data_IF_009381621259
#
_entry.id   IF_009381621259
#
_cell.length_a   1.000
_cell.length_b   1.000
_cell.length_c   1.000
_cell.angle_alpha   90.00
_cell.angle_beta   90.00
_cell.angle_gamma   90.00
#
_symmetry.space_group_name_H-M   'P 1'
#
loop_
_entity.id
_entity.type
_entity.pdbx_description
1 polymer ?
#
# COMPACT_ATOMS: atom_id res chain seq x y z
N UNK A 1 -14.78 -6.12 0.55
CA UNK A 1 -13.51 -5.83 0.27
C UNK A 1 -13.14 -5.17 -1.31
N UNK A 2 -12.74 -4.14 -1.46
CA UNK A 2 -12.50 -3.29 -2.05
C UNK A 2 -11.73 -3.93 -3.05
N UNK A 3 -10.29 -4.21 -2.71
CA UNK A 3 -9.56 -4.87 -3.87
C UNK A 3 -10.28 -6.09 -4.47
N UNK A 4 -11.61 -6.93 -4.09
CA UNK A 4 -12.27 -7.45 -4.85
C UNK A 4 -12.92 -6.81 -6.30
N UNK A 5 -13.05 -5.54 -6.39
CA UNK A 5 -13.60 -5.49 -7.91
C UNK A 5 -12.82 -4.59 -9.06
N UNK A 6 -11.27 -5.30 -8.45
CA UNK A 6 -9.77 -5.16 -9.70
C UNK A 6 -10.42 -5.69 -10.71
N UNK A 7 -10.17 -5.63 -11.68
CA UNK A 7 -10.34 -6.66 -13.27
C UNK A 7 -9.33 -7.36 -13.21
N UNK A 8 -8.03 -7.41 -12.72
CA UNK A 8 -6.69 -7.69 -12.71
C UNK A 8 -5.88 -8.42 -11.73
N UNK A 9 -6.75 -8.30 -10.51
CA UNK A 9 -6.05 -8.98 -9.07
C UNK A 9 -7.19 -10.30 -8.82
N UNK A 10 -6.32 -11.30 -9.09
CA UNK A 10 -6.93 -12.69 -9.35
C UNK A 10 -6.88 -13.28 -7.85
N UNK A 11 -5.90 -12.84 -6.86
CA UNK A 11 -5.87 -13.17 -5.86
C UNK A 11 -5.39 -12.16 -4.88
N UNK A 12 -5.67 -11.98 -3.41
CA UNK A 12 -5.83 -11.64 -2.26
C UNK A 12 -5.38 -12.68 -0.96
N UNK A 13 -4.21 -12.34 -0.65
CA UNK A 13 -3.39 -12.46 1.05
C UNK A 13 -3.41 -11.64 1.49
N UNK A 14 -3.89 -11.81 2.75
CA UNK A 14 -3.17 -11.26 3.79
C UNK A 14 -1.95 -11.49 4.71
N UNK A 15 -1.06 -10.45 4.36
CA UNK A 15 0.25 -10.57 5.28
C UNK A 15 0.05 -9.90 6.73
N UNK A 16 0.32 -10.56 7.46
CA UNK A 16 0.74 -10.01 9.20
C UNK A 16 1.58 -10.98 10.05
N UNK A 17 1.96 -10.48 11.50
CA UNK A 17 3.26 -11.58 12.13
C UNK A 17 2.05 -12.65 12.93
N UNK A 18 3.01 -13.32 13.00
CA UNK A 18 2.49 -14.40 14.81
C UNK A 18 2.15 -13.70 15.35
N UNK A 19 2.07 -12.02 15.74
CA UNK A 19 1.71 -11.86 17.25
C UNK A 19 0.30 -12.30 17.34
N UNK A 20 -0.25 -12.76 18.86
CA UNK A 20 -1.33 -12.42 19.36
C UNK A 20 -2.45 -11.52 18.67
N UNK A 21 -2.06 -10.36 19.15
CA UNK A 21 -2.80 -9.27 18.60
C UNK A 21 -3.61 -9.14 17.07
N UNK A 22 -2.57 -9.77 16.46
CA UNK A 22 -3.38 -10.20 14.63
C UNK A 22 -3.45 -11.07 14.93
N UNK A 23 -5.02 -11.92 15.63
CA UNK A 23 -5.63 -13.29 15.67
C UNK A 23 -6.84 -12.59 14.91
N UNK A 24 -7.46 -11.41 15.98
CA UNK A 24 -8.76 -10.93 15.15
C UNK A 24 -8.62 -10.28 14.09
N UNK A 25 -7.52 -10.35 13.29
CA UNK A 25 -7.52 -9.80 12.06
C UNK A 25 -7.54 -10.63 11.38
N UNK A 26 -6.53 -11.82 11.28
CA UNK A 26 -6.95 -13.32 11.05
C UNK A 26 -7.99 -14.16 10.49
N UNK A 27 -8.74 -13.80 11.68
CA UNK A 27 -10.32 -14.70 11.75
C UNK A 27 -11.09 -13.98 11.04
N UNK A 28 -11.03 -12.54 11.00
CA UNK A 28 -11.68 -11.65 10.17
C UNK A 28 -11.54 -11.81 8.69
N UNK A 29 -10.66 -12.06 8.28
CA UNK A 29 -9.47 -12.43 6.88
C UNK A 29 -10.65 -14.08 6.57
N UNK A 30 -10.28 -14.70 7.23
CA UNK A 30 -11.04 -16.05 7.09
C UNK A 30 -12.36 -15.82 7.29
N UNK A 31 -12.94 -15.32 7.70
CA UNK A 31 -14.77 -15.10 7.66
C UNK A 31 -14.80 -14.79 6.01
N UNK A 32 -14.14 -13.94 5.61
CA UNK A 32 -14.22 -13.26 4.06
C UNK A 32 -13.50 -13.94 3.29
N UNK A 33 -13.01 -15.00 3.47
CA UNK A 33 -12.26 -16.00 2.55
C UNK A 33 -11.35 -15.18 1.73
N UNK A 34 -10.13 -14.56 2.52
CA UNK A 34 -9.24 -14.10 2.06
C UNK A 34 -8.10 -15.28 2.55
N UNK A 35 -7.12 -15.43 2.03
CA UNK A 35 -6.18 -16.27 2.26
C UNK A 35 -5.24 -15.27 3.15
N UNK A 36 -4.80 -16.36 4.40
CA UNK A 36 -3.46 -15.28 5.36
C UNK A 36 -2.29 -16.22 5.30
N UNK A 37 -1.26 -15.29 5.24
CA UNK A 37 0.25 -16.05 5.72
C UNK A 37 0.68 -15.13 6.93
N UNK A 38 1.24 -15.75 7.95
CA UNK A 38 1.73 -15.40 9.02
C UNK A 38 3.32 -15.22 9.05
N UNK A 39 4.05 -14.04 9.48
CA UNK A 39 5.17 -14.32 9.65
C UNK A 39 6.20 -13.51 10.42
N UNK A 40 7.09 -12.65 10.32
CA UNK A 40 8.10 -12.35 11.05
C UNK A 40 7.32 -10.53 11.17
N UNK A 41 7.43 -9.71 12.60
CA UNK A 41 7.20 -8.69 12.53
C UNK A 41 7.97 -7.78 11.73
N UNK A 42 9.32 -7.90 12.65
CA UNK A 42 10.44 -6.78 12.36
C UNK A 42 10.74 -7.20 11.07
N UNK A 43 10.71 -8.10 9.89
CA UNK A 43 11.37 -9.06 8.81
C UNK A 43 9.70 -9.00 7.64
N UNK A 44 9.52 -7.71 7.11
CA UNK A 44 8.43 -7.65 6.58
C UNK A 44 8.28 -8.09 4.87
N UNK A 45 9.64 -8.05 4.81
CA UNK A 45 10.51 -8.19 3.36
C UNK A 45 10.24 -9.45 2.70
N UNK A 46 11.13 -10.71 4.40
CA UNK A 46 11.16 -12.00 4.05
C UNK A 46 9.98 -12.96 4.73
N UNK A 47 8.60 -12.34 5.20
CA UNK A 47 7.01 -12.59 5.22
C UNK A 47 6.55 -12.21 3.70
N UNK A 48 6.81 -11.09 2.85
CA UNK A 48 6.38 -11.04 1.89
C UNK A 48 7.43 -12.36 1.00
N UNK A 49 8.47 -13.06 1.26
CA UNK A 49 9.03 -13.70 0.36
C UNK A 49 8.30 -14.81 0.60
N UNK A 50 8.42 -15.36 1.49
CA UNK A 50 7.95 -16.67 2.36
C UNK A 50 6.63 -16.88 2.22
N UNK A 51 5.36 -15.79 1.58
CA UNK A 51 4.20 -16.07 1.06
C UNK A 51 3.97 -15.76 -0.31
N UNK A 52 5.09 -15.50 -0.96
CA UNK A 52 5.11 -15.56 -2.78
C UNK A 52 5.61 -16.59 -3.16
N UNK A 53 6.16 -17.79 -2.01
CA UNK A 53 6.67 -19.10 -2.32
C UNK A 53 5.20 -20.25 -1.68
N UNK A 54 4.58 -19.97 -1.27
CA UNK A 54 3.58 -20.28 -0.89
C UNK A 54 2.26 -20.17 -1.32
N UNK A 55 2.23 -18.69 -2.08
CA UNK A 55 1.09 -18.24 -3.06
C UNK A 55 1.25 -18.10 -4.22
N UNK A 56 1.72 -19.37 -5.58
CA UNK A 56 2.92 -18.68 -6.43
C UNK A 56 1.88 -17.75 -7.25
N UNK A 57 2.94 -16.58 -7.40
CA UNK A 57 2.64 -15.11 -8.81
C UNK A 57 3.50 -15.07 -9.39
N UNK A 58 3.58 -14.59 -10.22
CA UNK A 58 4.34 -13.91 -11.32
C UNK A 58 4.23 -12.39 -11.30
N UNK A 59 3.47 -11.60 -10.71
CA UNK A 59 3.46 -9.96 -10.43
C UNK A 59 2.74 -9.88 -9.03
N UNK A 60 3.75 -9.21 -8.21
CA UNK A 60 2.71 -9.03 -6.78
C UNK A 60 2.37 -7.09 -6.67
N UNK A 61 1.17 -7.04 -6.25
CA UNK A 61 0.78 -5.86 -6.03
C UNK A 61 0.48 -5.90 -4.24
N UNK A 62 1.50 -4.46 -4.10
CA UNK A 62 1.95 -4.70 -2.42
C UNK A 62 0.73 -3.30 -1.86
N UNK A 63 -0.20 -3.56 -1.24
CA UNK A 63 -1.37 -2.44 -0.39
C UNK A 63 -0.95 -2.53 0.90
N UNK A 64 -0.69 -1.33 1.98
CA UNK A 64 -0.79 -1.30 3.32
C UNK A 64 -2.45 -1.34 3.67
N UNK A 65 -1.79 -1.91 5.30
CA UNK A 65 -3.27 -1.99 6.19
C UNK A 65 -4.00 -0.96 6.48
N UNK A 66 -3.02 0.18 5.96
CA UNK A 66 -3.64 1.73 6.49
C UNK A 66 -4.87 2.33 5.55
N UNK A 67 -4.70 1.70 4.70
CA UNK A 67 -5.70 2.16 3.56
C UNK A 67 -7.23 2.02 3.63
N UNK A 68 -7.75 2.54 4.47
CA UNK A 68 -9.28 1.67 4.11
C UNK A 68 -10.19 1.79 3.13
N UNK A 69 -9.76 3.32 2.57
CA UNK A 69 -10.08 3.33 0.74
C UNK A 69 -9.74 3.00 0.01
N UNK A 70 -8.72 2.41 -0.76
CA UNK A 70 -7.71 2.07 -1.25
C UNK A 70 -8.77 2.01 -2.96
N UNK A 71 -8.19 2.64 -3.80
CA UNK A 71 -8.86 2.18 -5.05
C UNK A 71 -8.65 1.46 -6.06
N UNK A 72 -9.37 0.62 -5.88
CA UNK A 72 -9.32 -0.84 -6.84
C UNK A 72 -8.90 -0.27 -8.64
N UNK A 73 -9.78 0.36 -8.87
CA UNK A 73 -9.30 1.04 -9.99
C UNK A 73 -7.92 2.25 -10.18
N UNK A 74 -7.44 2.54 -9.55
CA UNK A 74 -5.78 2.92 -9.30
C UNK A 74 -4.92 1.90 -9.63
N UNK A 75 -5.71 0.52 -8.54
CA UNK A 75 -4.57 -0.59 -8.59
C UNK A 75 -4.71 -0.98 -10.60
N UNK A 76 -5.66 -1.27 -10.82
CA UNK A 76 -6.04 -1.60 -12.23
C UNK A 76 -5.37 -0.61 -13.09
N UNK A 77 -5.29 0.65 -13.28
CA UNK A 77 -4.61 1.48 -13.98
C UNK A 77 -2.71 1.10 -13.74
N UNK A 78 -2.49 1.37 -12.49
CA UNK A 78 -1.36 0.93 -12.27
C UNK A 78 -0.54 0.25 -12.78
N UNK A 79 -1.56 -1.76 -12.88
CA UNK A 79 -1.14 -2.70 -13.37
C UNK A 79 -1.09 -2.74 -14.89
N UNK A 80 -2.23 -1.55 -15.22
CA UNK A 80 -2.03 -1.73 -17.32
C UNK A 80 -0.94 -1.17 -17.44
N UNK A 81 -0.64 -0.25 -16.67
CA UNK A 81 0.82 0.54 -17.69
C UNK A 81 2.22 -0.46 -16.85
N UNK A 82 1.70 -1.17 -15.72
CA UNK A 82 2.98 -2.23 -15.69
C UNK A 82 3.38 -3.18 -16.61
N UNK A 83 2.24 -3.51 -17.22
CA UNK A 83 2.07 -4.37 -17.98
C UNK A 83 2.56 -3.96 -19.64
N UNK A 84 2.23 -2.59 -20.08
CA UNK A 84 2.47 -1.88 -20.82
C UNK A 84 3.80 -2.03 -21.27
N UNK A 85 4.24 -1.21 -20.04
CA UNK A 85 5.92 -0.97 -20.06
C UNK A 85 7.02 -2.03 -19.66
N UNK A 86 6.57 -3.05 -19.20
CA UNK A 86 7.61 -4.51 -19.06
C UNK A 86 8.34 -4.60 -18.19
N UNK A 87 8.24 -3.63 -17.02
CA UNK A 87 8.95 -3.27 -15.70
C UNK A 87 9.07 -3.98 -14.87
N UNK A 88 10.14 -4.25 -14.01
CA UNK A 88 10.66 -4.66 -12.52
C UNK A 88 9.10 -4.36 -11.92
N UNK A 89 9.35 -2.86 -11.55
CA UNK A 89 8.72 -2.28 -10.52
C UNK A 89 8.15 -1.34 -10.73
N UNK A 90 6.67 -1.03 -10.27
CA UNK A 90 6.18 -0.07 -10.92
C UNK A 90 5.04 0.95 -9.32
N UNK A 91 5.38 2.05 -9.46
CA UNK A 91 4.47 2.98 -8.00
C UNK A 91 3.34 3.94 -8.42
N UNK A 92 2.99 4.69 -7.91
CA UNK A 92 2.12 6.13 -8.02
C UNK A 92 3.26 7.17 -7.55
N UNK A 93 3.30 8.04 -8.22
CA UNK A 93 3.63 9.47 -7.81
C UNK A 93 3.08 10.13 -6.69
N UNK A 94 4.21 10.75 -6.37
CA UNK A 94 3.31 11.79 -4.50
C UNK A 94 2.29 12.75 -4.94
N UNK A 95 1.61 12.62 -6.83
CA UNK A 95 1.12 13.86 -7.17
C UNK A 95 -0.21 13.04 -6.76
N UNK A 96 -0.73 11.85 -6.55
CA UNK A 96 -1.69 11.02 -6.25
C UNK A 96 -1.85 11.17 -4.43
N UNK A 97 -3.04 11.14 -3.66
CA UNK A 97 -3.07 11.39 -2.53
C UNK A 97 -2.66 9.99 -1.70
N UNK A 98 -2.63 10.35 -0.20
CA UNK A 98 -2.34 9.48 0.32
C UNK A 98 -3.25 8.81 0.97
N UNK A 99 -3.13 7.12 0.92
CA UNK A 99 -4.37 6.29 1.06
C UNK A 99 -5.16 5.34 -0.43
N UNK A 100 -4.27 6.32 -1.75
CA UNK A 100 -4.74 5.29 -2.62
C UNK A 100 -3.38 4.59 -3.40
N UNK A 101 -2.36 4.54 -2.06
CA UNK A 101 -1.41 3.99 -2.86
C UNK A 101 -0.76 2.19 -2.95
N UNK A 102 -0.36 1.87 -3.82
CA UNK A 102 -0.37 0.63 -4.80
C UNK A 102 1.10 0.55 -5.58
N UNK A 103 1.92 -0.69 -5.37
CA UNK A 103 2.81 -0.64 -6.00
C UNK A 103 2.66 -2.34 -6.70
N UNK A 104 3.51 -2.39 -7.54
CA UNK A 104 3.36 -4.22 -8.01
C UNK A 104 5.11 -3.92 -8.66
N UNK A 105 5.12 -5.25 -8.20
CA UNK A 105 6.47 -5.71 -8.66
C UNK A 105 6.82 -7.32 -9.05
N UNK A 106 7.47 -7.94 -9.62
CA UNK A 106 7.97 -9.21 -10.01
C UNK A 106 7.83 -9.88 -9.37
N UNK A 107 7.63 -11.14 -9.10
CA UNK A 107 8.51 -12.17 -8.00
C UNK A 107 9.77 -12.54 -8.03
N UNK A 108 10.49 -12.58 -9.18
CA UNK A 108 11.93 -12.49 -9.53
C UNK A 108 12.37 -11.49 -8.83
N UNK A 109 12.34 -9.95 -9.13
CA UNK A 109 12.68 -9.07 -7.95
C UNK A 109 12.90 -9.41 -6.81
N UNK A 110 11.99 -9.56 -6.11
CA UNK A 110 11.34 -9.52 -4.99
C UNK A 110 12.50 -10.69 -4.24
N UNK A 111 12.29 -11.83 -4.81
CA UNK A 111 13.26 -13.34 -4.48
C UNK A 111 14.92 -13.05 -4.71
N UNK A 112 15.12 -12.14 -5.81
CA UNK A 112 16.26 -11.87 -6.03
C UNK A 112 17.17 -11.50 -4.79
N UNK A 113 16.21 -10.67 -3.58
CA UNK A 113 16.78 -9.77 -2.57
C UNK A 113 17.00 -10.66 -1.57
N UNK A 114 18.54 -10.40 -0.95
CA UNK A 114 19.23 -11.28 0.16
C UNK A 114 18.98 -9.90 1.36
N UNK A 115 17.70 -10.97 2.35
CA UNK A 115 17.47 -9.65 3.57
C UNK A 115 18.59 -9.76 4.52
N UNK A 116 19.67 -10.48 4.25
CA UNK A 116 20.96 -10.12 4.83
C UNK A 116 21.70 -9.28 5.12
N UNK A 117 21.44 -8.83 3.74
CA UNK A 117 22.33 -8.08 2.78
C UNK A 117 22.04 -6.32 3.25
N UNK A 118 20.58 -6.45 3.20
CA UNK A 118 19.51 -4.82 3.52
C UNK A 118 19.60 -4.54 4.63
N UNK A 119 19.47 -3.70 4.37
CA UNK A 119 19.33 -2.26 5.54
C UNK A 119 17.92 -2.77 6.40
N UNK A 120 18.08 -2.03 7.99
CA UNK A 120 16.61 -2.28 8.60
C UNK A 120 15.24 -1.84 7.64
N UNK A 121 15.37 -0.59 7.06
CA UNK A 121 14.47 0.33 6.40
C UNK A 121 14.20 -0.84 5.33
N UNK A 122 15.24 -1.42 4.90
CA UNK A 122 14.51 -2.06 3.38
C UNK A 122 14.09 -3.44 3.42
N UNK A 123 14.18 -3.72 4.40
CA UNK A 123 13.63 -5.51 5.62
C UNK A 123 12.20 -5.05 6.02
N UNK A 124 12.08 -3.57 6.50
CA UNK A 124 10.52 -3.07 6.67
C UNK A 124 10.19 -2.79 5.99
N UNK A 125 10.46 -1.85 4.84
CA UNK A 125 9.67 -1.42 3.96
C UNK A 125 10.10 -2.06 2.34
N UNK A 126 9.12 -3.09 2.48
CA UNK A 126 9.34 -4.04 1.28
C UNK A 126 10.10 -3.82 -0.11
N UNK A 127 9.59 -2.49 -0.59
CA UNK A 127 10.00 -1.99 -1.54
C UNK A 127 10.85 -1.09 -1.91
N UNK A 128 11.32 -0.36 -0.68
CA UNK A 128 12.66 0.63 -1.02
C UNK A 128 13.59 0.18 -1.62
N UNK A 129 13.91 -0.72 -1.74
CA UNK A 129 15.16 -1.13 -2.24
C UNK A 129 14.91 -1.43 -4.02
N UNK A 130 13.91 -1.17 -4.31
CA UNK A 130 13.15 -1.22 -5.50
C UNK A 130 13.52 0.07 -5.89
N UNK A 131 12.96 1.12 -4.99
CA UNK A 131 12.46 2.53 -5.29
C UNK A 131 13.75 3.26 -5.37
N UNK A 132 14.36 2.94 -3.76
CA UNK A 132 16.04 3.93 -4.42
C UNK A 132 16.84 3.16 -5.27
N UNK A 133 16.58 2.19 -6.21
CA UNK A 133 17.20 1.56 -6.76
C UNK A 133 18.85 2.21 -7.04
N UNK A 134 19.93 2.28 -6.03
CA UNK A 134 21.09 2.51 -6.14
C UNK A 134 22.00 1.62 -6.70
N UNK A 135 22.20 0.79 -7.35
CA UNK A 135 22.63 -0.27 -8.35
C UNK A 135 21.84 -0.03 -10.02
N UNK A 136 20.93 0.73 -10.41
CA UNK A 136 20.46 0.35 -11.26
C UNK A 136 20.23 -0.73 -12.11
N UNK A 137 19.95 -1.62 -10.98
CA UNK A 137 19.35 -2.99 -10.83
C UNK A 137 18.44 -3.51 -11.49
N UNK A 138 17.06 -2.85 -11.77
CA UNK A 138 15.40 -2.87 -11.83
C UNK A 138 14.82 -1.56 -13.20
N UNK A 139 14.46 -1.89 -13.58
CA UNK A 139 13.45 -1.37 -14.33
C UNK A 139 12.57 -1.03 -14.01
N UNK A 140 11.89 0.59 -13.66
CA UNK A 140 11.27 0.74 -12.82
C UNK A 140 9.94 2.00 -13.86
N UNK A 141 8.68 2.36 -12.89
CA UNK A 141 7.98 3.10 -13.78
C UNK A 141 7.30 3.94 -12.26
N UNK A 142 7.64 4.61 -12.74
CA UNK A 142 6.38 6.12 -11.65
C UNK A 142 5.45 6.09 -12.93
N UNK A 143 4.41 6.21 -12.34
CA UNK A 143 3.03 6.55 -12.70
C UNK A 143 2.56 7.59 -12.43
N UNK A 144 2.79 9.18 -13.15
CA UNK A 144 1.94 10.24 -13.02
C UNK A 144 0.47 10.31 -12.55
N UNK A 145 0.52 10.86 -11.66
CA UNK A 145 -1.40 11.17 -11.98
C UNK A 145 -1.66 13.22 -12.68
N UNK A 146 -2.39 12.97 -13.62
CA UNK A 146 -2.99 14.19 -14.42
C UNK A 146 -3.01 15.09 -13.39
N UNK A 147 -3.42 15.53 -11.90
CA UNK A 147 -3.72 15.86 -11.24
C UNK A 147 -2.89 16.16 -10.01
N UNK A 148 -2.31 17.03 -9.40
CA UNK A 148 -1.53 17.39 -8.19
C UNK A 148 -2.73 17.30 -6.87
N UNK A 149 -3.05 15.97 -6.21
CA UNK A 149 -3.89 15.10 -5.43
C UNK A 149 -3.03 15.24 -4.07
N UNK A 150 -1.80 15.46 -3.81
CA UNK A 150 -0.98 15.35 -2.92
C UNK A 150 -1.36 16.15 -1.25
N UNK A 151 -2.05 16.64 -1.37
CA UNK A 151 -3.79 17.17 -0.28
C UNK A 151 -4.06 16.88 0.15
N UNK A 152 -4.65 15.48 -0.20
CA UNK A 152 -5.81 14.77 -0.04
C UNK A 152 -5.05 13.22 0.34
N UNK A 153 -5.76 13.23 2.31
CA UNK A 153 -4.96 12.09 3.20
C UNK A 153 -6.36 11.24 3.83
N UNK A 154 -6.46 10.23 3.87
CA UNK A 154 -7.28 8.93 4.11
C UNK A 154 -6.88 7.93 4.38
N UNK A 155 -5.47 7.76 4.53
CA UNK A 155 -4.60 6.62 5.79
C UNK A 155 -5.18 6.99 6.82
N UNK A 156 -4.33 5.74 7.73
CA UNK A 156 -5.06 5.57 9.11
C UNK A 156 -3.53 5.81 9.80
N UNK A 157 -2.61 6.66 10.28
CA UNK A 157 -1.59 6.85 10.86
C UNK A 157 -1.43 7.52 12.30
N UNK A 158 -2.78 8.04 12.54
CA UNK A 158 -2.94 9.28 13.84
C UNK A 158 -4.53 8.78 13.73
N UNK A 159 -4.46 9.64 15.57
CA UNK A 159 -5.77 9.80 15.57
C UNK A 159 -6.65 10.63 15.07
N UNK A 160 -5.96 12.18 14.07
CA UNK A 160 -6.45 12.71 13.16
C UNK A 160 -6.97 11.67 11.52
N UNK A 161 -6.23 11.00 11.72
CA UNK A 161 -6.26 10.11 10.09
C UNK A 161 -7.52 9.40 10.53
N UNK A 162 -8.03 8.92 11.69
CA UNK A 162 -8.64 8.29 11.95
C UNK A 162 -10.32 9.44 12.27
N UNK A 163 -10.27 10.36 12.51
CA UNK A 163 -11.15 11.59 12.47
C UNK A 163 -11.97 11.43 11.06
N UNK A 164 -10.77 11.81 10.18
CA UNK A 164 -11.41 12.01 8.55
C UNK A 164 -11.97 10.92 8.34
N UNK A 165 -11.52 9.77 8.19
CA UNK A 165 -11.71 8.19 8.24
C UNK A 165 -13.41 7.66 8.47
N UNK A 166 -13.52 8.54 9.89
CA UNK A 166 -15.00 8.41 10.21
C UNK A 166 -16.10 9.40 9.65
N UNK A 167 -15.64 10.59 9.37
CA UNK A 167 -16.13 11.33 8.78
C UNK A 167 -16.62 11.21 7.41
N UNK A 168 -15.59 11.28 6.54
CA UNK A 168 -15.81 10.29 5.27
C UNK A 168 -17.16 8.85 5.51
N UNK A 169 -16.79 8.24 6.21
CA UNK A 169 -17.39 7.14 5.89
C UNK A 169 -19.42 7.35 6.16
N UNK A 170 -19.64 8.73 6.66
CA UNK A 170 -21.05 9.29 6.85
C UNK A 170 -21.37 9.77 5.70
N UNK A 171 -20.64 9.98 4.58
CA UNK A 171 -21.22 10.20 3.43
C UNK A 171 -21.77 9.27 2.42
N UNK A 172 -21.23 8.27 2.83
CA UNK A 172 -21.33 6.99 2.27
C UNK A 172 -22.16 5.64 3.10
N UNK A 173 -22.92 5.16 2.57
CA UNK A 173 -23.43 3.90 2.92
C UNK A 173 -22.85 2.94 2.16
N UNK A 174 -22.09 3.19 0.95
CA UNK A 174 -21.49 1.90 0.30
C UNK A 174 -20.26 2.47 0.40
N UNK A 175 -19.46 1.80 1.45
CA UNK A 175 -18.20 2.51 1.60
C UNK A 175 -17.29 0.84 0.88
N UNK A 176 -17.87 0.31 0.44
CA UNK A 176 -16.92 -0.66 -0.85
C UNK A 176 -17.22 0.10 -2.05
N UNK A 177 -17.78 0.59 -2.62
CA UNK A 177 -17.90 1.25 -4.30
C UNK A 177 -17.47 2.80 -4.26
N UNK A 178 -17.84 3.01 -2.94
CA UNK A 178 -16.91 4.89 -3.26
C UNK A 178 -15.39 4.58 -3.58
N UNK A 179 -15.56 5.45 -4.63
CA UNK A 179 -14.04 6.12 -5.43
C UNK A 179 -13.22 6.78 -5.28
N UNK A 180 -11.97 6.67 -5.06
CA UNK A 180 -11.12 7.75 -5.56
C UNK A 180 -11.80 9.32 -5.17
N UNK A 181 -12.01 9.40 -6.39
CA UNK A 181 -12.70 10.65 -7.24
C UNK A 181 -13.95 11.37 -6.25
N UNK A 182 -14.74 10.23 -5.82
CA UNK A 182 -16.06 10.65 -4.81
C UNK A 182 -15.24 11.05 -3.44
N UNK A 183 -14.34 10.84 -3.05
CA UNK A 183 -13.55 10.89 -1.55
C UNK A 183 -12.71 12.29 -1.68
N UNK A 184 -12.22 12.94 -2.94
CA UNK A 184 -11.68 14.11 -3.49
C UNK A 184 -13.06 15.04 -3.27
N UNK A 185 -13.95 14.81 -3.86
CA UNK A 185 -15.48 15.77 -4.58
C UNK A 185 -15.66 15.96 -2.49
N UNK A 186 -15.97 14.92 -2.08
CA UNK A 186 -16.12 15.22 -0.68
C UNK A 186 -15.26 16.27 0.57
N UNK A 187 -13.87 16.05 0.32
CA UNK A 187 -12.74 16.37 0.99
C UNK A 187 -12.97 18.15 0.61
N UNK A 188 -12.75 18.16 -0.70
CA UNK A 188 -13.01 19.69 -1.35
C UNK A 188 -14.70 20.37 -0.85
N UNK A 189 -15.66 19.78 -0.76
CA UNK A 189 -16.71 20.29 -0.30
C UNK A 189 -16.62 20.28 1.16
N UNK A 190 -16.09 19.78 1.70
CA UNK A 190 -16.10 20.31 3.04
C UNK A 190 -14.41 20.06 3.34
N UNK A 191 -13.43 21.43 3.54
CA UNK A 191 -12.75 21.78 3.96
C UNK A 191 -11.91 21.61 5.26
N UNK A 192 -13.18 22.00 6.33
CA UNK A 192 -12.73 21.46 7.74
C UNK A 192 -12.36 19.97 8.20
N UNK A 193 -12.88 19.08 7.07
CA UNK A 193 -12.76 17.51 7.77
C UNK A 193 -11.69 17.29 6.58
N UNK A 194 -11.44 17.73 5.63
CA UNK A 194 -9.25 17.83 4.86
C UNK A 194 -8.63 18.34 6.13
N UNK A 195 -8.75 19.33 6.91
CA UNK A 195 -7.75 20.42 7.77
C UNK A 195 -7.34 19.40 8.94
N UNK A 196 -8.26 18.24 9.18
CA UNK A 196 -7.88 17.85 10.14
C UNK A 196 -6.72 17.34 10.77
N UNK A 197 -6.13 16.33 9.47
CA UNK A 197 -5.12 15.58 9.49
C UNK A 197 -4.22 16.40 8.50
N UNK A 198 -4.65 17.84 7.97
CA UNK A 198 -3.35 18.22 7.09
C UNK A 198 -2.14 18.66 7.13
N UNK A 199 -1.58 18.75 8.90
CA UNK A 199 -0.64 18.46 9.25
C UNK A 199 0.87 17.64 9.77
N UNK A 200 0.18 16.51 9.17
CA UNK A 200 0.56 15.21 9.50
C UNK A 200 1.54 14.79 7.80
N UNK A 201 2.68 14.46 8.10
CA UNK A 201 3.84 14.18 6.93
C UNK A 201 3.76 12.81 6.21
N UNK A 202 3.50 13.00 4.88
CA UNK A 202 3.77 12.20 3.89
C UNK A 202 4.92 11.40 4.42
N UNK A 203 4.44 9.74 4.57
CA UNK A 203 5.66 8.96 4.68
C UNK A 203 6.51 8.97 6.29
N UNK A 204 6.04 9.64 6.98
CA UNK A 204 6.37 9.98 8.05
C UNK A 204 7.62 8.66 8.45
N UNK A 205 6.65 7.44 9.14
CA UNK A 205 7.07 6.30 9.44
C UNK A 205 8.71 5.92 8.58
N UNK A 206 8.48 6.12 7.37
CA UNK A 206 9.52 5.69 6.39
C UNK A 206 10.61 6.42 6.83
N UNK A 207 10.67 7.88 7.03
CA UNK A 207 11.58 9.26 7.38
C UNK A 207 12.15 8.80 8.74
N UNK A 208 11.05 8.00 10.18
CA UNK A 208 11.67 8.16 10.95
C UNK A 208 12.83 6.55 10.86
N UNK A 209 12.30 5.67 10.09
CA UNK A 209 13.47 4.50 10.05
C UNK A 209 14.67 5.02 9.37
N UNK A 210 14.51 5.90 8.45
CA UNK A 210 16.01 5.87 7.89
C UNK A 210 16.59 6.42 8.62
N UNK A 211 16.00 7.83 9.54
CA UNK A 211 16.94 8.59 10.11
C UNK A 211 17.86 7.69 11.70
N UNK A 212 16.60 6.32 11.94
CA UNK A 212 17.55 5.89 13.11
C UNK A 212 18.73 4.46 12.55
N UNK A 213 18.74 4.64 10.85
CA UNK A 213 20.00 3.92 10.53
C UNK A 213 21.44 4.92 10.28
N UNK A 214 21.15 6.17 10.72
CA UNK A 214 22.34 7.75 10.37
C UNK A 214 23.14 7.73 12.10
N UNK A 215 22.45 6.42 12.92
CA UNK A 215 23.08 6.42 14.37
C UNK A 215 23.48 5.12 14.67
#
# INVERSE_FOLDING_TARGET
MRLKQSRYIDNIVLLTSFNKENDELVELAKRHRIDVFRGSEENVLERFQQASQKYPSEHIVRITGDSPFVDAGVCDLLLQAYFEKQVDYAYLSEHFAEGVDCEVFTKSSLSSLNTAELRESEREHVTLHFYENKLNQFSTYEMQSTTDDSSYRFTLDTPEDWQVIKELARFTNDTVNINYQSIKNILDAHPLIKQINSQVIRNEGLAISLQNEQH
#
